data_IF_917438008026
#
_entry.id   IF_917438008026
#
_cell.length_a   1.000
_cell.length_b   1.000
_cell.length_c   1.000
_cell.angle_alpha   90.00
_cell.angle_beta   90.00
_cell.angle_gamma   90.00
#
_symmetry.space_group_name_H-M   'P 1'
#
loop_
_entity.id
_entity.type
_entity.pdbx_description
1 polymer ?
#
# COMPACT_ATOMS: atom_id res chain seq x y z
N UNK A 1 -16.58 -0.48 22.48
CA UNK A 1 -16.89 0.35 21.31
C UNK A 1 -15.89 0.53 20.30
N UNK A 2 -14.36 0.54 20.54
CA UNK A 2 -12.83 0.62 19.83
C UNK A 2 -12.78 -0.82 19.01
N UNK A 3 -13.31 -1.68 19.00
CA UNK A 3 -13.26 -2.98 18.67
C UNK A 3 -14.08 -2.60 17.20
N UNK A 4 -15.21 -2.40 17.28
CA UNK A 4 -16.11 -2.21 16.53
C UNK A 4 -16.06 -0.99 15.33
N UNK A 5 -15.66 0.19 15.96
CA UNK A 5 -15.11 1.12 14.99
C UNK A 5 -13.53 0.49 14.15
N UNK A 6 -13.01 -0.32 14.96
CA UNK A 6 -12.00 -0.95 14.43
C UNK A 6 -12.20 -1.56 13.14
N UNK A 7 -13.57 -2.13 13.48
CA UNK A 7 -13.82 -3.31 12.33
C UNK A 7 -14.49 -2.77 11.17
N UNK A 8 -15.32 -1.58 11.17
CA UNK A 8 -15.69 -0.89 10.57
C UNK A 8 -14.74 -0.06 9.51
N UNK A 9 -13.51 0.59 10.19
CA UNK A 9 -12.38 1.17 9.60
C UNK A 9 -11.82 0.29 8.40
N UNK A 10 -11.48 -1.04 9.29
CA UNK A 10 -10.41 -2.13 8.20
C UNK A 10 -11.23 -2.60 7.13
N UNK A 11 -13.08 -2.84 7.54
CA UNK A 11 -14.00 -3.65 6.36
C UNK A 11 -13.71 -2.50 5.38
N UNK A 12 -14.19 -1.14 5.75
CA UNK A 12 -14.09 0.11 4.92
C UNK A 12 -13.09 0.08 4.04
N UNK A 13 -11.62 0.15 4.61
CA UNK A 13 -10.68 0.11 3.57
C UNK A 13 -10.46 -0.68 2.74
N UNK A 14 -11.12 -2.23 3.24
CA UNK A 14 -10.98 -3.06 1.94
C UNK A 14 -11.07 -3.49 1.08
N UNK A 15 -13.05 -2.36 1.03
CA UNK A 15 -13.93 -2.59 0.40
C UNK A 15 -13.54 -1.10 -0.63
N UNK A 16 -12.87 -0.36 -0.43
CA UNK A 16 -12.39 0.97 -1.11
C UNK A 16 -10.96 0.36 -1.82
N UNK A 17 -10.40 -0.26 -1.48
CA UNK A 17 -9.61 -1.32 -2.48
C UNK A 17 -9.61 -2.32 -3.33
N UNK A 18 -10.48 -2.87 -2.99
CA UNK A 18 -11.41 -4.01 -3.98
C UNK A 18 -11.98 -3.47 -4.99
N UNK A 19 -12.71 -2.35 -4.95
CA UNK A 19 -13.07 -1.22 -5.77
C UNK A 19 -12.12 -0.84 -6.93
N UNK A 20 -11.03 0.04 -6.26
CA UNK A 20 -10.33 0.26 -7.05
C UNK A 20 -9.41 -1.24 -8.00
N UNK A 21 -9.14 -2.06 -6.84
CA UNK A 21 -8.30 -3.39 -7.90
C UNK A 21 -9.47 -3.84 -9.01
N UNK A 22 -10.32 -4.33 -8.94
CA UNK A 22 -11.71 -4.56 -9.56
C UNK A 22 -11.95 -3.57 -10.96
N UNK A 23 -11.49 -2.43 -11.10
CA UNK A 23 -11.34 -1.47 -12.08
C UNK A 23 -10.57 -1.69 -12.75
N UNK A 24 -9.18 -1.74 -12.14
CA UNK A 24 -8.23 -2.32 -13.24
C UNK A 24 -7.98 -3.98 -13.59
N UNK A 25 -8.78 -4.69 -13.22
CA UNK A 25 -9.05 -6.60 -13.27
C UNK A 25 -7.99 -6.72 -12.42
N UNK A 26 -7.36 -6.68 -11.26
CA UNK A 26 -6.73 -7.09 -9.61
C UNK A 26 -7.70 -7.98 -8.85
N UNK A 27 -8.90 -9.11 -9.79
CA UNK A 27 -10.22 -9.31 -9.25
C UNK A 27 -9.67 -10.17 -7.91
N UNK A 28 -8.49 -11.25 -7.93
CA UNK A 28 -7.99 -11.54 -6.55
C UNK A 28 -7.23 -10.75 -5.35
N UNK A 29 -6.58 -9.61 -6.30
CA UNK A 29 -5.98 -9.58 -5.21
C UNK A 29 -6.80 -8.42 -4.09
N UNK A 30 -7.97 -7.69 -5.23
CA UNK A 30 -8.87 -7.14 -4.74
C UNK A 30 -9.70 -7.89 -3.60
N UNK A 31 -10.32 -9.17 -3.84
CA UNK A 31 -10.99 -10.12 -2.49
C UNK A 31 -10.17 -10.58 -2.09
N UNK A 32 -8.89 -10.84 -1.89
CA UNK A 32 -7.42 -11.18 -0.66
C UNK A 32 -6.82 -10.05 0.06
N UNK A 33 -7.42 -8.85 -0.64
CA UNK A 33 -6.24 -7.72 0.27
C UNK A 33 -7.09 -7.65 1.71
N UNK A 34 -5.80 -7.74 2.25
CA UNK A 34 -5.51 -7.53 3.69
C UNK A 34 -6.75 -8.31 4.56
N UNK A 35 -6.96 -9.77 4.23
CA UNK A 35 -7.89 -10.73 4.96
C UNK A 35 -6.78 -10.71 5.95
N UNK A 36 -5.55 -10.71 6.38
CA UNK A 36 -4.82 -11.07 7.98
C UNK A 36 -5.28 -9.78 8.90
N UNK A 37 -5.83 -8.83 8.21
CA UNK A 37 -6.43 -7.85 9.35
C UNK A 37 -7.19 -8.27 10.50
N UNK A 38 -7.89 -9.51 9.70
CA UNK A 38 -9.12 -9.53 10.43
C UNK A 38 -8.37 -10.74 11.59
N UNK A 39 -7.03 -11.67 11.57
CA UNK A 39 -6.53 -12.29 12.29
C UNK A 39 -6.45 -11.78 14.02
N UNK A 40 -6.58 -12.82 14.79
CA UNK A 40 -6.70 -12.65 16.01
C UNK A 40 -4.85 -11.50 16.20
N UNK A 41 -3.89 -11.69 15.83
CA UNK A 41 -2.69 -11.00 15.98
C UNK A 41 -3.29 -8.97 15.46
N UNK A 42 -3.41 -9.08 14.41
CA UNK A 42 -3.63 -7.72 14.20
C UNK A 42 -4.82 -7.08 14.39
N UNK A 43 -6.08 -8.13 14.37
CA UNK A 43 -7.21 -7.54 14.98
C UNK A 43 -7.43 -6.80 16.63
N UNK A 44 -6.86 -8.01 17.55
CA UNK A 44 -6.43 -7.81 18.71
C UNK A 44 -5.66 -6.02 19.12
N UNK A 45 -4.04 -6.15 18.14
CA UNK A 45 -3.45 -4.59 18.44
C UNK A 45 -4.43 -3.51 18.14
N UNK A 46 -5.19 -4.09 16.74
CA UNK A 46 -5.53 -2.91 15.92
C UNK A 46 -6.88 -2.22 16.81
N UNK A 47 -7.40 -2.87 17.66
CA UNK A 47 -8.80 -2.25 18.44
C UNK A 47 -8.11 -1.84 19.47
N UNK A 48 -6.90 -2.49 20.31
CA UNK A 48 -6.40 -1.83 21.14
C UNK A 48 -5.84 -0.05 20.84
N UNK A 49 -5.19 -0.24 19.87
CA UNK A 49 -4.38 0.93 19.71
C UNK A 49 -5.36 2.10 18.71
N UNK A 50 -6.82 1.89 18.28
CA UNK A 50 -7.41 2.49 17.28
C UNK A 50 -7.68 3.56 18.44
N UNK A 51 -7.60 4.95 17.33
CA UNK A 51 -7.51 6.35 17.56
C UNK A 51 -8.72 6.57 16.13
N UNK A 52 -8.90 5.96 15.24
CA UNK A 52 -9.62 6.53 14.31
C UNK A 52 -9.29 7.59 13.62
N UNK A 53 -8.28 8.53 13.92
CA UNK A 53 -7.34 9.25 12.43
C UNK A 53 -6.19 8.81 11.92
N UNK A 54 -5.51 7.64 12.35
CA UNK A 54 -4.53 7.26 11.93
C UNK A 54 -4.23 5.62 12.20
N UNK A 55 -3.38 4.76 11.55
CA UNK A 55 -3.51 3.12 11.55
C UNK A 55 -2.89 2.94 12.67
N UNK A 56 -3.39 1.91 13.65
CA UNK A 56 -2.87 1.79 14.71
C UNK A 56 -1.63 1.17 15.19
N UNK A 57 -1.60 0.72 14.04
CA UNK A 57 0.30 0.35 13.85
C UNK A 57 1.19 1.19 14.42
N UNK A 58 0.92 2.82 13.75
CA UNK A 58 1.90 4.12 14.50
C UNK A 58 1.91 4.03 15.90
N UNK A 59 0.58 3.69 16.35
CA UNK A 59 0.21 4.21 18.46
C UNK A 59 1.07 2.84 18.86
N UNK A 60 1.17 1.90 18.05
CA UNK A 60 1.61 0.40 18.71
C UNK A 60 3.18 0.55 18.99
N UNK A 61 3.72 1.16 17.52
CA UNK A 61 4.74 1.63 17.86
C UNK A 61 5.64 2.61 18.48
N UNK A 62 4.64 3.69 18.95
CA UNK A 62 5.23 4.36 20.18
C UNK A 62 4.93 3.95 21.27
N UNK A 63 4.34 3.18 21.31
CA UNK A 63 3.59 2.38 22.96
C UNK A 63 5.12 1.16 23.00
N UNK A 64 5.60 0.19 22.22
CA UNK A 64 6.28 -0.83 22.45
C UNK A 64 8.01 -0.30 21.63
N UNK A 65 7.73 0.18 21.00
CA UNK A 65 9.28 0.88 20.06
C UNK A 65 8.96 -0.25 18.66
N UNK A 66 7.91 -0.73 18.23
CA UNK A 66 7.53 -1.82 17.28
C UNK A 66 6.47 -2.07 17.02
N UNK A 67 6.22 -2.22 16.09
CA UNK A 67 4.28 -2.71 15.75
C UNK A 67 4.53 -4.83 15.43
N UNK A 68 3.70 -5.48 16.61
CA UNK A 68 3.66 -6.77 15.76
C UNK A 68 2.56 -7.12 15.00
N UNK A 69 1.68 -6.12 14.96
CA UNK A 69 0.47 -5.83 14.39
C UNK A 69 1.29 -6.09 12.76
N UNK A 70 2.05 -4.91 12.53
CA UNK A 70 2.68 -4.45 11.18
C UNK A 70 3.99 -5.57 11.37
N UNK A 71 4.82 -6.00 11.39
CA UNK A 71 5.14 -7.52 11.64
C UNK A 71 4.82 -8.66 10.64
N UNK A 72 3.59 -8.59 11.57
CA UNK A 72 2.39 -10.12 10.93
C UNK A 72 2.18 -9.40 9.60
N UNK A 73 1.35 -8.58 9.29
CA UNK A 73 1.19 -7.50 8.35
C UNK A 73 2.06 -7.57 7.11
N UNK A 74 2.87 -7.45 7.08
CA UNK A 74 3.86 -7.18 6.20
C UNK A 74 4.07 -8.46 5.46
N UNK A 75 4.20 -9.18 6.66
CA UNK A 75 5.21 -10.50 6.19
C UNK A 75 4.20 -11.49 5.27
N UNK A 76 2.86 -10.80 5.03
CA UNK A 76 1.94 -11.66 4.68
C UNK A 76 0.70 -11.09 3.18
N UNK A 77 1.13 -9.61 3.09
CA UNK A 77 0.43 -9.19 2.76
C UNK A 77 1.66 -8.26 1.37
N UNK A 78 1.77 -8.97 0.04
CA UNK A 78 2.67 -8.92 -0.93
C UNK A 78 2.29 -7.79 -1.44
N UNK A 79 1.30 -6.84 -1.13
CA UNK A 79 1.36 -5.51 -1.62
C UNK A 79 2.37 -4.30 -0.80
N UNK A 80 2.92 -4.61 0.01
CA UNK A 80 3.81 -3.96 0.66
C UNK A 80 5.41 -4.15 0.38
N UNK A 81 6.19 -3.33 0.16
CA UNK A 81 7.15 -3.50 -0.16
C UNK A 81 8.46 -4.04 0.90
N UNK A 82 8.24 -4.04 2.09
CA UNK A 82 9.28 -4.63 2.98
C UNK A 82 8.96 -5.74 2.98
N UNK A 83 8.07 -6.62 2.12
CA UNK A 83 7.66 -7.84 1.95
C UNK A 83 9.05 -8.14 0.92
N UNK A 84 9.52 -7.62 -0.08
CA UNK A 84 10.30 -7.78 -0.91
C UNK A 84 11.62 -7.57 -0.89
N UNK A 85 12.39 -8.21 0.24
CA UNK A 85 13.45 -7.70 0.83
C UNK A 85 14.13 -9.45 1.03
N UNK A 86 15.20 -9.70 0.26
CA UNK A 86 15.95 -10.34 0.42
C UNK A 86 17.71 -10.41 0.62
N UNK A 87 18.53 -11.70 0.94
CA UNK A 87 19.83 -11.55 1.12
C UNK A 87 20.35 -11.57 -0.21
N UNK A 88 21.26 -10.64 -0.68
CA UNK A 88 21.96 -10.62 -1.50
C UNK A 88 23.37 -11.07 -1.40
N UNK A 89 23.37 -12.45 -2.25
CA UNK A 89 24.50 -13.24 -1.91
C UNK A 89 26.07 -12.89 -1.91
N UNK A 90 26.31 -11.64 -2.46
CA UNK A 90 27.45 -11.42 -2.96
C UNK A 90 27.60 -9.97 -1.59
N UNK A 91 27.00 -9.05 -1.76
CA UNK A 91 27.19 -8.08 -0.14
C UNK A 91 26.33 -8.81 1.27
N UNK A 92 26.04 -10.49 1.33
CA UNK A 92 25.19 -10.92 2.58
C UNK A 92 24.57 -9.89 3.20
N UNK A 93 24.33 -8.73 2.67
CA UNK A 93 23.36 -8.11 3.46
C UNK A 93 21.51 -8.21 3.22
N UNK A 94 20.87 -7.95 3.69
CA UNK A 94 19.34 -7.97 2.63
C UNK A 94 18.69 -7.14 2.21
N UNK A 95 18.51 -6.70 1.31
CA UNK A 95 18.59 -5.93 0.05
C UNK A 95 16.66 -5.89 -0.53
N UNK A 96 16.32 -5.27 -0.84
CA UNK A 96 15.56 -4.77 -1.63
C UNK A 96 15.43 -5.16 -2.86
N UNK A 97 14.16 -5.95 -3.36
CA UNK A 97 13.94 -6.62 -4.85
C UNK A 97 12.41 -5.69 -4.86
N UNK A 98 12.69 -5.89 -6.79
CA UNK A 98 11.90 -4.94 -7.11
C UNK A 98 10.85 -5.54 -7.28
N UNK A 99 9.75 -5.06 -6.96
CA UNK A 99 7.92 -5.46 -6.98
C UNK A 99 7.69 -5.94 -8.20
N UNK A 100 6.62 -6.83 -7.98
CA UNK A 100 6.02 -7.46 -9.28
C UNK A 100 4.98 -6.16 -9.77
N UNK A 101 4.60 -6.24 -10.78
CA UNK A 101 3.60 -4.86 -11.38
C UNK A 101 2.16 -5.35 -10.68
N UNK A 102 1.67 -6.03 -10.81
CA UNK A 102 0.36 -6.56 -10.05
C UNK A 102 0.12 -6.07 -8.41
N UNK A 103 1.43 -6.05 -7.97
CA UNK A 103 1.56 -6.29 -5.81
C UNK A 103 1.69 -4.69 -6.19
N UNK A 104 2.54 -3.46 -7.14
CA UNK A 104 2.64 -2.48 -7.27
C UNK A 104 1.53 -1.85 -7.49
N UNK A 105 0.45 -2.45 -8.23
CA UNK A 105 -0.91 -1.34 -8.67
C UNK A 105 -1.46 -1.96 -7.15
N UNK A 106 -1.64 -3.06 -6.96
CA UNK A 106 -1.99 -3.46 -5.71
C UNK A 106 -1.77 -1.83 -4.31
N UNK A 107 -0.38 -1.71 -4.38
CA UNK A 107 0.07 -1.05 -3.19
C UNK A 107 -0.73 0.43 -3.85
N UNK A 108 -0.79 0.99 -4.98
CA UNK A 108 -1.69 2.26 -5.54
C UNK A 108 -3.04 2.35 -4.64
N UNK A 109 -3.68 1.12 -4.94
CA UNK A 109 -4.80 1.30 -4.36
C UNK A 109 -4.90 1.05 -2.89
N UNK A 110 -4.16 0.76 -2.46
CA UNK A 110 -3.99 0.56 -0.91
C UNK A 110 -3.69 2.00 -0.47
N UNK A 111 -2.65 2.57 -0.80
CA UNK A 111 -2.08 3.78 -0.76
C UNK A 111 -3.61 4.89 -0.41
N UNK A 112 -3.79 4.94 -1.52
CA UNK A 112 -5.39 5.83 -2.26
C UNK A 112 -6.65 5.52 -1.11
N UNK A 113 -6.72 4.21 -1.04
CA UNK A 113 -7.80 3.76 0.00
C UNK A 113 -7.57 3.86 1.52
N UNK A 114 -6.27 3.76 2.13
CA UNK A 114 -5.75 4.61 3.23
C UNK A 114 -5.93 6.33 3.36
N UNK A 115 -5.57 6.98 2.79
CA UNK A 115 -5.98 8.34 2.06
C UNK A 115 -7.48 8.84 2.45
N UNK A 116 -8.35 8.24 1.62
CA UNK A 116 -9.60 7.88 1.54
C UNK A 116 -10.36 7.81 2.89
N UNK A 117 -9.63 6.47 3.68
CA UNK A 117 -10.01 5.89 4.77
C UNK A 117 -9.91 7.16 6.08
N UNK A 118 -8.36 7.56 5.84
CA UNK A 118 -8.30 8.03 7.34
C UNK A 118 -8.15 10.03 6.95
N UNK A 119 -8.33 10.35 5.73
CA UNK A 119 -8.63 11.86 5.63
C UNK A 119 -10.15 12.28 5.63
N UNK A 120 -11.32 11.03 5.04
CA UNK A 120 -12.27 11.48 4.64
C UNK A 120 -12.61 12.35 3.72
N UNK A 121 -13.73 13.35 4.14
CA UNK A 121 -13.96 14.70 3.45
C UNK A 121 -12.56 15.30 2.73
N UNK A 122 -11.98 15.53 3.40
CA UNK A 122 -10.53 16.08 3.01
C UNK A 122 -9.07 15.35 1.85
N UNK A 123 -9.44 14.29 1.63
CA UNK A 123 -9.50 13.02 0.30
C UNK A 123 -9.26 14.00 -1.10
N UNK A 124 -8.13 14.12 -1.14
CA UNK A 124 -7.83 14.45 -2.75
C UNK A 124 -6.64 13.35 -3.60
N UNK A 125 -7.11 13.45 -4.92
CA UNK A 125 -6.07 12.40 -5.53
C UNK A 125 -4.31 12.89 -5.16
N UNK A 126 -4.13 13.73 -4.79
CA UNK A 126 -2.88 14.11 -5.02
C UNK A 126 -2.40 13.67 -3.00
N UNK A 127 -3.55 12.90 -2.50
CA UNK A 127 -3.12 12.85 -1.05
C UNK A 127 -1.83 11.57 -0.77
N UNK A 128 -2.16 10.65 -1.56
CA UNK A 128 -1.77 9.46 -1.49
C UNK A 128 0.25 10.00 -2.21
N UNK A 129 -0.05 11.07 -3.15
CA UNK A 129 1.67 11.22 -3.42
C UNK A 129 2.57 12.28 -2.22
N UNK A 130 1.39 12.95 -1.81
CA UNK A 130 1.81 13.53 -0.52
C UNK A 130 2.44 12.99 0.86
N UNK A 131 1.71 11.87 1.00
CA UNK A 131 2.07 10.76 1.89
C UNK A 131 3.57 10.29 1.67
N UNK A 132 3.60 9.59 0.33
CA UNK A 132 4.50 8.97 -0.29
C UNK A 132 5.84 10.08 -0.12
N UNK A 133 6.10 11.23 -0.50
CA UNK A 133 7.10 12.06 -0.20
C UNK A 133 7.68 12.55 1.05
N UNK A 134 6.17 12.58 1.93
CA UNK A 134 6.96 12.44 3.33
C UNK A 134 7.63 11.14 3.71
N UNK A 135 7.26 10.65 3.41
CA UNK A 135 7.99 8.78 3.70
C UNK A 135 9.48 8.58 4.23
N UNK A 136 9.57 8.25 5.17
CA UNK A 136 10.97 7.49 5.22
C UNK A 136 11.56 6.21 4.64
N UNK A 137 10.70 6.00 3.69
CA UNK A 137 10.21 4.58 2.81
C UNK A 137 11.45 4.49 1.92
N UNK A 138 11.90 5.91 1.46
CA UNK A 138 13.26 5.90 0.74
C UNK A 138 14.44 4.99 0.62
N UNK A 139 14.60 4.66 1.68
CA UNK A 139 15.49 3.48 2.06
C UNK A 139 15.78 1.67 1.67
N UNK A 140 14.29 1.64 1.66
CA UNK A 140 14.07 0.19 2.05
C UNK A 140 13.41 -0.36 0.95
N UNK A 141 13.15 0.59 -0.41
CA UNK A 141 12.31 0.25 -1.31
C UNK A 141 13.25 0.41 -2.61
N UNK A 142 13.00 -0.86 -3.39
CA UNK A 142 14.26 -1.16 -4.35
C UNK A 142 14.07 0.45 -5.72
N UNK A 143 14.80 1.13 -6.01
CA UNK A 143 14.59 1.91 -6.47
C UNK A 143 13.78 2.13 -7.93
N UNK A 144 13.75 1.12 -8.61
CA UNK A 144 12.99 1.00 -9.40
C UNK A 144 11.37 0.66 -9.33
N UNK A 145 10.96 -0.24 -7.88
CA UNK A 145 9.83 0.26 -7.41
C UNK A 145 9.52 1.66 -6.66
N UNK A 146 10.19 1.89 -6.45
CA UNK A 146 10.04 3.71 -5.92
C UNK A 146 9.82 4.69 -6.74
N UNK A 147 10.73 4.18 -8.09
CA UNK A 147 10.46 5.39 -8.98
C UNK A 147 9.24 5.24 -10.04
N UNK A 148 8.72 3.80 -10.23
CA UNK A 148 7.16 3.41 -10.60
C UNK A 148 5.92 3.47 -9.49
N UNK A 149 6.39 3.51 -8.52
CA UNK A 149 5.25 4.10 -7.47
C UNK A 149 5.10 5.45 -7.33
N UNK A 150 6.43 5.95 -7.60
CA UNK A 150 6.76 8.10 -7.56
C UNK A 150 5.79 7.99 -8.86
N UNK A 151 5.96 7.84 -9.78
CA UNK A 151 5.10 7.99 -11.41
C UNK A 151 3.83 8.07 -11.29
N UNK A 152 3.18 6.53 -11.12
CA UNK A 152 2.30 6.50 -10.71
C UNK A 152 0.96 7.12 -10.04
N UNK A 153 1.50 7.98 -8.31
CA UNK A 153 1.17 8.49 -7.73
C UNK A 153 1.09 10.30 -8.12
N UNK A 154 1.95 10.21 -9.12
CA UNK A 154 1.97 11.89 -9.40
C UNK A 154 0.97 11.63 -10.55
N UNK A 155 0.78 10.83 -11.74
CA UNK A 155 -0.42 10.69 -12.95
C UNK A 155 -1.51 10.61 -11.93
N UNK A 156 -1.48 9.98 -10.31
CA UNK A 156 -3.02 10.35 -9.58
C UNK A 156 -3.20 11.47 -9.47
N UNK A 157 -2.33 12.32 -8.83
CA UNK A 157 -2.36 14.03 -8.51
C UNK A 157 -2.69 14.54 -9.39
N UNK A 158 -2.05 14.48 -10.46
CA UNK A 158 -2.39 15.58 -11.83
C UNK A 158 -3.93 14.96 -12.72
N UNK A 159 -4.14 13.74 -12.97
CA UNK A 159 -4.81 13.71 -14.36
C UNK A 159 -5.96 12.71 -12.92
N UNK A 160 -5.91 12.58 -12.09
CA UNK A 160 -7.44 11.69 -11.89
C UNK A 160 -7.20 10.25 -11.66
N UNK A 161 -8.55 9.94 -11.30
CA UNK A 161 -8.35 8.26 -10.99
C UNK A 161 -8.76 7.68 -12.35
N UNK A 162 -9.34 8.34 -13.32
CA UNK A 162 -9.82 7.56 -14.76
C UNK A 162 -8.55 7.42 -15.75
N UNK A 163 -7.75 8.34 -15.79
CA UNK A 163 -6.21 8.26 -16.14
C UNK A 163 -5.19 6.95 -15.87
N UNK A 164 -5.20 7.29 -14.72
CA UNK A 164 -4.39 6.67 -14.05
C UNK A 164 -4.67 4.72 -13.81
N UNK A 165 -6.32 4.96 -13.45
CA UNK A 165 -6.75 3.17 -13.44
C UNK A 165 -6.63 2.81 -14.74
N UNK A 166 -6.95 3.39 -16.28
CA UNK A 166 -6.39 3.19 -17.44
C UNK A 166 -5.12 2.71 -17.31
N UNK A 167 -4.05 3.70 -17.29
CA UNK A 167 -2.98 3.57 -17.34
C UNK A 167 -1.77 2.39 -16.40
N UNK A 168 -2.88 1.95 -15.26
CA UNK A 168 -2.38 0.74 -14.97
C UNK A 168 -2.96 -0.47 -15.52
N UNK A 169 -4.03 -0.08 -15.79
CA UNK A 169 -4.50 -1.90 -17.10
C UNK A 169 -4.50 -1.66 -17.76
N UNK A 170 -3.90 -0.73 -18.88
CA UNK A 170 -3.35 -1.07 -19.84
C UNK A 170 -2.09 -1.14 -20.57
N UNK A 171 -0.69 -0.75 -19.40
CA UNK A 171 0.09 -0.16 -19.87
C UNK A 171 1.33 -1.21 -18.63
N UNK A 172 0.73 -0.41 -17.52
CA UNK A 172 1.53 -1.26 -16.36
C UNK A 172 1.34 -2.95 -16.16
N UNK A 173 0.24 -3.55 -16.03
CA UNK A 173 -0.30 -4.75 -15.56
C UNK A 173 -0.08 -5.52 -17.08
N UNK A 174 0.00 -4.76 -18.22
CA UNK A 174 0.37 -5.70 -19.70
C UNK A 174 2.00 -5.72 -19.69
N UNK A 175 2.83 -5.24 -18.93
CA UNK A 175 3.54 -5.26 -19.01
C UNK A 175 4.85 -4.64 -19.82
N UNK A 176 3.82 -3.37 -20.36
CA UNK A 176 5.15 -2.21 -21.14
C UNK A 176 5.53 -1.52 -20.27
N UNK A 177 6.71 -1.45 -21.17
CA UNK A 177 7.69 -0.69 -20.53
C UNK A 177 7.21 1.35 -20.21
N UNK A 178 7.80 1.35 -18.69
CA UNK A 178 7.80 2.65 -17.78
C UNK A 178 8.66 3.97 -18.91
N UNK A 179 8.07 4.95 -19.29
CA UNK A 179 8.68 5.79 -20.24
C UNK A 179 9.74 5.78 -20.27
N UNK A 180 11.01 5.67 -19.13
CA UNK A 180 12.28 5.66 -18.89
C UNK A 180 12.65 4.09 -18.97
N UNK A 181 12.55 3.25 -19.40
CA UNK A 181 12.50 2.19 -19.73
C UNK A 181 12.68 1.89 -21.30
N UNK A 182 11.96 2.56 -22.08
CA UNK A 182 11.83 2.30 -23.85
C UNK A 182 13.28 3.15 -24.35
N UNK A 183 14.20 3.87 -23.53
CA UNK A 183 15.50 4.41 -23.86
C UNK A 183 16.79 3.61 -22.69
N UNK A 184 16.75 2.86 -22.23
CA UNK A 184 18.11 2.10 -22.00
C UNK A 184 18.04 0.67 -22.14
#
# INVERSE_FOLDING_TARGET
MKAWQHFKTITRHRWLVCCGCFRVGLYWQGLTHDLSKYSLTEFRAGAKYYQGTRSPNAAEREDKGYSEAWMHHKGRNKHHYEYWTDMNRQTRNYEPIPMPRNYLAEMVMDRRAACMTYQGRAYTDGSALAYFEKGREKDLMHPDTRRQLGYILTMLAEKGEKETFRYLKEEVLTGKPFPWEENA
#
